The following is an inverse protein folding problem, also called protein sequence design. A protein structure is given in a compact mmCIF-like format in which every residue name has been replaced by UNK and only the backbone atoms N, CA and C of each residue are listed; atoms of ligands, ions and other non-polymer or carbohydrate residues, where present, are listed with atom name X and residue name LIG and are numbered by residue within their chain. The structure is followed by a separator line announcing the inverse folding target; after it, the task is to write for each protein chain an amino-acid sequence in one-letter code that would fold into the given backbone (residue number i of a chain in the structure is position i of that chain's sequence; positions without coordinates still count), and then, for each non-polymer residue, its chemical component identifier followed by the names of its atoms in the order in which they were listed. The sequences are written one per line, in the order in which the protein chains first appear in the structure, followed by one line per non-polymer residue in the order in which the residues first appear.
data_IF_411943451097
#
_entry.id   IF_411943451097
#
_cell.length_a   1.000
_cell.length_b   1.000
_cell.length_c   1.000
_cell.angle_alpha   90.00
_cell.angle_beta   90.00
_cell.angle_gamma   90.00
#
_symmetry.space_group_name_H-M   'P 1'
#
loop_
_entity.id
_entity.type
_entity.pdbx_description
1 polymer ?
#
# COMPACT_ATOMS: atom_id res chain seq x y z
N UNK A 1 -34.82 5.23 -15.23
CA UNK A 1 -33.78 6.61 -15.31
C UNK A 1 -34.36 7.84 -14.28
N UNK A 2 -35.85 8.57 -14.78
CA UNK A 2 -36.02 9.17 -13.71
C UNK A 2 -36.87 9.18 -12.24
N UNK A 3 -36.88 7.83 -12.19
CA UNK A 3 -37.85 7.62 -10.97
C UNK A 3 -36.49 7.41 -9.74
N UNK A 4 -35.05 7.10 -10.01
CA UNK A 4 -34.08 6.44 -9.51
C UNK A 4 -33.10 8.48 -9.69
N UNK A 5 -33.46 8.91 -10.36
CA UNK A 5 -31.99 9.67 -10.35
C UNK A 5 -33.01 11.27 -10.53
N UNK A 6 -34.29 11.70 -10.75
CA UNK A 6 -35.01 13.17 -10.69
C UNK A 6 -34.61 13.83 -9.46
N UNK A 7 -33.94 13.20 -8.12
CA UNK A 7 -33.63 13.79 -6.74
C UNK A 7 -32.76 14.59 -6.79
N UNK A 8 -31.91 14.17 -7.92
CA UNK A 8 -30.39 14.61 -7.80
C UNK A 8 -30.37 15.96 -8.95
N UNK A 9 -31.05 16.41 -9.88
CA UNK A 9 -31.34 17.45 -10.64
C UNK A 9 -31.50 16.80 -12.21
N UNK A 10 -32.04 17.45 -12.93
CA UNK A 10 -32.57 17.28 -14.19
C UNK A 10 -31.31 17.21 -15.27
N UNK A 11 -30.60 17.99 -14.77
CA UNK A 11 -28.99 17.73 -15.78
C UNK A 11 -28.06 16.16 -16.00
N UNK A 12 -28.91 15.58 -14.50
CA UNK A 12 -27.72 14.23 -14.27
C UNK A 12 -28.67 13.35 -15.30
N UNK A 13 -30.22 13.34 -15.40
CA UNK A 13 -31.25 12.10 -15.96
C UNK A 13 -31.05 12.67 -17.32
N UNK A 14 -30.75 13.89 -17.91
CA UNK A 14 -30.25 14.38 -19.47
C UNK A 14 -28.98 13.42 -19.90
N UNK A 15 -27.76 13.77 -18.73
CA UNK A 15 -26.94 12.87 -19.12
C UNK A 15 -26.73 11.46 -18.91
N UNK A 16 -27.46 10.88 -18.26
CA UNK A 16 -27.71 9.29 -18.60
C UNK A 16 -28.94 8.61 -19.89
N UNK A 17 -29.51 9.63 -20.32
CA UNK A 17 -30.34 9.69 -21.61
C UNK A 17 -29.56 9.75 -22.76
N UNK A 18 -28.62 10.65 -22.72
CA UNK A 18 -27.17 11.06 -23.83
C UNK A 18 -26.38 9.44 -23.86
N UNK A 19 -26.55 8.96 -22.62
CA UNK A 19 -25.36 7.64 -22.61
C UNK A 19 -25.84 6.17 -23.19
N UNK A 20 -27.41 6.80 -22.27
CA UNK A 20 -28.06 5.26 -23.47
C UNK A 20 -28.35 5.37 -24.59
N UNK A 21 -28.59 6.74 -25.53
CA UNK A 21 -28.60 7.02 -26.58
C UNK A 21 -27.27 6.42 -27.57
N UNK A 22 -26.28 7.02 -27.13
CA UNK A 22 -24.37 6.81 -27.55
C UNK A 22 -24.41 5.10 -27.31
N UNK A 23 -24.71 4.40 -26.32
CA UNK A 23 -25.00 3.21 -26.43
C UNK A 23 -25.24 2.45 -27.36
N UNK A 24 -26.33 2.29 -27.46
CA UNK A 24 -26.88 1.82 -28.30
C UNK A 24 -26.33 1.90 -29.84
N UNK A 25 -25.79 2.68 -30.06
CA UNK A 25 -24.48 3.58 -31.37
C UNK A 25 -23.65 2.88 -31.60
N UNK A 26 -23.21 2.49 -30.47
CA UNK A 26 -21.42 2.23 -29.93
C UNK A 26 -21.17 1.09 -29.84
N UNK A 27 -22.50 0.03 -29.98
CA UNK A 27 -21.85 -1.27 -29.62
C UNK A 27 -21.63 -2.19 -31.01
N UNK A 28 -20.36 -2.50 -30.82
CA UNK A 28 -20.04 -3.22 -32.36
C UNK A 28 -19.73 -4.42 -32.11
N UNK A 29 -19.86 -5.24 -32.71
CA UNK A 29 -19.37 -6.74 -32.63
C UNK A 29 -17.71 -6.68 -33.11
N UNK A 30 -17.36 -7.46 -31.93
CA UNK A 30 -16.18 -7.60 -32.13
C UNK A 30 -15.54 -9.27 -32.39
N UNK A 31 -15.54 -9.93 -34.22
CA UNK A 31 -14.84 -10.60 -34.37
C UNK A 31 -13.86 -11.54 -33.44
N UNK A 32 -14.09 -12.45 -33.25
CA UNK A 32 -13.16 -13.93 -32.53
C UNK A 32 -12.44 -14.04 -33.81
N UNK A 33 -10.83 -13.84 -33.04
CA UNK A 33 -10.05 -14.43 -33.50
C UNK A 33 -9.33 -15.57 -33.35
N UNK A 34 -8.34 -16.65 -34.16
CA UNK A 34 -7.44 -17.45 -33.01
C UNK A 34 -6.58 -16.70 -32.29
N UNK A 35 -6.21 -17.42 -30.94
CA UNK A 35 -5.51 -17.02 -29.87
C UNK A 35 -3.90 -16.95 -30.55
N UNK A 36 -3.27 -15.69 -30.61
CA UNK A 36 -2.02 -15.96 -30.66
C UNK A 36 -1.27 -16.22 -29.60
N UNK A 37 -0.28 -16.96 -29.84
CA UNK A 37 0.30 -17.87 -29.14
C UNK A 37 2.41 -17.20 -28.53
N UNK A 38 1.61 -16.37 -28.97
CA UNK A 38 3.11 -15.05 -28.64
C UNK A 38 2.09 -14.19 -27.80
N UNK A 39 1.07 -14.37 -27.62
CA UNK A 39 0.28 -13.18 -26.75
C UNK A 39 0.90 -13.51 -25.04
N UNK A 40 1.06 -12.75 -23.72
CA UNK A 40 1.32 -12.58 -22.75
C UNK A 40 0.45 -13.76 -22.06
N UNK A 41 1.02 -14.86 -20.92
CA UNK A 41 0.20 -15.35 -20.17
C UNK A 41 -0.68 -14.32 -19.34
N UNK A 42 -1.57 -14.59 -18.38
CA UNK A 42 -2.27 -13.95 -17.48
C UNK A 42 -1.41 -14.08 -16.51
N UNK A 43 -0.46 -13.04 -15.57
CA UNK A 43 0.25 -13.48 -14.54
C UNK A 43 -0.62 -13.41 -13.38
N UNK A 44 0.39 -14.48 -12.30
CA UNK A 44 -0.12 -15.13 -11.46
C UNK A 44 -0.50 -14.17 -10.05
N UNK A 45 -1.74 -14.63 -9.47
CA UNK A 45 -2.44 -13.63 -8.81
C UNK A 45 -1.58 -12.84 -7.69
N UNK A 46 -0.29 -14.17 -7.06
CA UNK A 46 0.39 -13.56 -5.94
C UNK A 46 1.65 -13.75 -6.84
N UNK A 47 2.83 -12.85 -6.57
CA UNK A 47 4.53 -13.31 -6.19
C UNK A 47 4.63 -14.13 -6.01
N UNK A 48 5.48 -15.29 -7.21
CA UNK A 48 5.73 -16.84 -6.62
C UNK A 48 6.80 -16.33 -5.61
N UNK A 49 7.28 -15.54 -5.33
CA UNK A 49 8.25 -15.09 -4.01
C UNK A 49 7.31 -15.45 -2.16
N UNK A 50 6.27 -14.97 -3.01
CA UNK A 50 5.20 -15.27 -1.14
C UNK A 50 5.24 -16.68 -0.90
N UNK A 51 5.23 -17.01 0.16
CA UNK A 51 5.46 -18.25 1.34
C UNK A 51 4.14 -19.00 0.64
N UNK A 52 4.69 -20.25 0.97
CA UNK A 52 3.70 -21.21 0.26
C UNK A 52 2.64 -21.38 0.69
N UNK A 53 1.41 -20.86 1.66
CA UNK A 53 0.05 -20.56 2.27
C UNK A 53 -0.39 -19.90 1.58
N UNK A 54 0.24 -18.35 1.01
CA UNK A 54 -0.08 -17.58 0.12
C UNK A 54 -0.18 -18.01 -1.56
N UNK A 55 0.31 -18.24 -1.54
CA UNK A 55 0.39 -19.13 -3.22
C UNK A 55 -0.58 -20.26 -3.51
N UNK A 56 -0.54 -20.71 -2.26
CA UNK A 56 -1.56 -21.98 -2.63
C UNK A 56 -3.48 -21.64 -2.28
N UNK A 57 -3.32 -21.85 -0.68
CA UNK A 57 -4.97 -21.27 -0.36
C UNK A 57 -5.05 -19.58 -0.58
N UNK A 58 -4.35 -18.82 -0.12
CA UNK A 58 -4.52 -16.85 -0.39
C UNK A 58 -4.81 -16.51 -1.94
N UNK A 59 -3.93 -17.11 -2.88
CA UNK A 59 -4.04 -17.11 -4.42
C UNK A 59 -5.13 -17.71 -4.74
N UNK A 60 -5.69 -18.88 -4.02
CA UNK A 60 -6.77 -19.48 -4.58
C UNK A 60 -7.76 -18.69 -4.08
N UNK A 61 -8.40 -18.22 -2.78
CA UNK A 61 -9.58 -17.37 -2.32
C UNK A 61 -9.69 -15.82 -3.61
N UNK A 62 -8.36 -15.93 -3.83
CA UNK A 62 -8.30 -14.35 -4.11
C UNK A 62 -8.58 -14.33 -5.80
N UNK A 63 -8.54 -15.83 -6.23
CA UNK A 63 -8.88 -15.68 -7.53
C UNK A 63 -10.23 -15.94 -8.12
N UNK A 64 -11.46 -16.16 -6.52
CA UNK A 64 -12.16 -16.82 -6.29
C UNK A 64 -12.68 -18.25 -6.91
N UNK A 65 -11.79 -18.82 -6.48
CA UNK A 65 -11.70 -20.32 -6.58
C UNK A 65 -11.46 -20.88 -4.99
N UNK A 66 -12.13 -19.96 -3.94
CA UNK A 66 -12.10 -20.32 -2.68
C UNK A 66 -12.60 -21.83 -2.06
N UNK A 67 -13.83 -22.43 -2.95
CA UNK A 67 -14.82 -23.06 -2.75
C UNK A 67 -14.26 -24.56 -3.12
N UNK A 68 -13.11 -24.41 -3.61
CA UNK A 68 -12.63 -25.90 -4.73
C UNK A 68 -11.39 -26.20 -3.54
N UNK A 69 -10.58 -25.10 -2.44
CA UNK A 69 -9.67 -25.63 -1.33
C UNK A 69 -10.66 -26.84 -0.49
N UNK A 70 -10.11 -27.82 0.01
CA UNK A 70 -10.06 -29.01 0.22
C UNK A 70 -10.27 -28.51 1.82
N UNK A 71 -10.71 -29.21 2.95
CA UNK A 71 -10.89 -28.75 4.45
C UNK A 71 -9.19 -28.73 4.74
N UNK A 72 -8.65 -29.59 4.61
CA UNK A 72 -7.34 -29.86 4.92
C UNK A 72 -5.89 -28.47 4.20
N UNK A 73 -6.37 -27.62 3.27
CA UNK A 73 -5.83 -26.89 3.61
C UNK A 73 -5.77 -25.67 4.49
N UNK A 74 -6.70 -26.11 5.55
CA UNK A 74 -7.25 -24.94 6.74
C UNK A 74 -6.80 -24.89 7.65
N UNK A 75 -6.04 -24.08 8.08
CA UNK A 75 -5.44 -24.16 9.91
C UNK A 75 -6.77 -24.58 10.54
N UNK A 76 -6.55 -26.01 11.72
CA UNK A 76 -8.16 -26.33 12.05
C UNK A 76 -8.20 -26.08 13.38
N UNK A 77 -7.87 -24.65 14.09
CA UNK A 77 -8.10 -23.47 14.59
C UNK A 77 -8.65 -22.06 13.98
N UNK A 78 -8.49 -22.19 13.04
CA UNK A 78 -9.10 -20.79 12.71
C UNK A 78 -8.01 -20.13 12.28
N UNK A 79 -6.55 -20.03 12.57
CA UNK A 79 -5.85 -19.50 12.43
C UNK A 79 -5.17 -19.14 11.23
N UNK A 80 -4.19 -17.30 10.86
CA UNK A 80 -3.86 -17.54 9.79
C UNK A 80 -2.56 -16.58 9.67
N UNK A 81 -1.61 -17.06 8.71
CA UNK A 81 -0.57 -16.42 8.36
C UNK A 81 -1.25 -14.60 8.56
N UNK A 82 0.58 -14.18 9.10
CA UNK A 82 0.20 -12.50 9.45
C UNK A 82 1.36 -11.88 7.82
N UNK A 83 0.24 -11.07 7.33
CA UNK A 83 1.16 -9.82 6.44
C UNK A 83 1.01 -10.57 5.46
N UNK A 84 -0.17 -10.82 5.07
CA UNK A 84 -0.48 -11.38 3.93
C UNK A 84 -0.98 -10.07 2.80
N UNK A 85 -0.98 -9.21 3.09
CA UNK A 85 -2.10 -8.02 2.70
C UNK A 85 -0.56 -7.40 1.16
N UNK A 86 0.65 -7.56 1.41
CA UNK A 86 1.76 -7.69 1.18
C UNK A 86 1.61 -7.93 -0.41
N UNK A 87 1.31 -9.26 -0.91
CA UNK A 87 1.61 -10.16 -1.79
C UNK A 87 0.36 -9.91 -2.98
N UNK A 88 -0.78 -8.91 -2.38
CA UNK A 88 -2.51 -8.55 -2.92
C UNK A 88 -1.78 -8.06 -4.41
N UNK A 89 -1.14 -6.88 -4.05
CA UNK A 89 -0.87 -5.88 -5.45
C UNK A 89 -1.84 -5.52 -6.39
N UNK A 90 -2.78 -4.91 -4.97
CA UNK A 90 -4.26 -4.92 -5.76
C UNK A 90 -3.87 -3.82 -7.40
N UNK A 91 -3.72 -2.77 -7.33
CA UNK A 91 -3.45 -1.70 -8.63
C UNK A 91 -4.18 -0.93 -8.50
N UNK A 92 -5.23 -0.40 -8.04
CA UNK A 92 -6.65 0.10 -7.78
C UNK A 92 -6.35 1.45 -8.28
N UNK A 93 -5.42 2.00 -7.99
CA UNK A 93 -5.38 3.80 -8.05
C UNK A 93 -5.44 4.34 -9.34
N UNK A 94 -6.61 5.31 -10.09
CA UNK A 94 -6.28 6.31 -11.32
C UNK A 94 -4.65 6.79 -10.77
N UNK A 95 -4.36 7.42 -9.98
CA UNK A 95 -3.13 8.33 -9.78
C UNK A 95 -2.36 7.66 -8.13
N UNK A 96 -1.42 8.32 -8.26
CA UNK A 96 -0.16 7.73 -7.37
C UNK A 96 0.58 8.88 -6.80
N UNK A 97 1.05 9.10 -5.55
CA UNK A 97 1.78 10.44 -5.26
C UNK A 97 3.17 10.23 -5.90
N UNK A 98 3.91 11.11 -6.78
CA UNK A 98 5.11 11.10 -7.42
C UNK A 98 5.49 12.37 -6.01
N UNK A 99 6.84 12.19 -6.01
CA UNK A 99 7.40 12.73 -5.34
C UNK A 99 8.51 13.79 -6.10
N UNK A 100 8.59 15.13 -5.63
CA UNK A 100 9.52 16.11 -5.98
C UNK A 100 10.19 17.05 -5.08
N UNK A 101 11.41 16.00 -5.01
CA UNK A 101 12.41 16.18 -4.21
C UNK A 101 13.03 17.57 -3.95
N UNK A 102 13.06 18.38 -4.78
CA UNK A 102 13.75 19.59 -4.28
C UNK A 102 13.21 20.55 -3.52
N UNK A 103 11.73 20.40 -3.33
CA UNK A 103 10.32 20.85 -2.43
C UNK A 103 10.72 20.37 -1.12
N UNK A 104 11.27 19.17 -0.80
CA UNK A 104 11.02 18.24 -0.08
C UNK A 104 11.68 18.64 1.06
N UNK A 105 10.62 18.85 2.51
CA UNK A 105 11.01 19.56 3.74
C UNK A 105 11.15 18.02 5.00
N UNK A 106 11.72 16.86 4.54
CA UNK A 106 11.64 15.73 5.00
C UNK A 106 11.08 15.79 6.35
N UNK A 107 9.71 15.85 6.62
CA UNK A 107 8.59 16.23 7.73
C UNK A 107 8.11 14.71 7.98
N UNK A 108 7.80 14.05 7.14
CA UNK A 108 7.00 12.65 6.90
C UNK A 108 5.75 12.32 7.04
N UNK A 109 4.91 14.21 7.15
CA UNK A 109 3.63 14.23 6.90
C UNK A 109 2.72 13.27 6.24
N UNK A 110 3.66 13.13 4.85
CA UNK A 110 2.64 12.14 3.76
C UNK A 110 3.20 10.84 4.52
N UNK A 111 3.63 10.49 4.76
CA UNK A 111 4.26 8.94 5.65
C UNK A 111 2.95 8.94 6.50
N UNK A 112 2.87 9.56 7.13
CA UNK A 112 1.75 9.99 8.73
C UNK A 112 0.41 9.77 7.98
N UNK A 113 0.15 10.24 7.45
CA UNK A 113 -1.16 10.71 6.70
C UNK A 113 -1.94 9.53 6.46
N UNK A 114 -0.85 8.15 5.34
CA UNK A 114 -1.31 7.67 4.79
C UNK A 114 -1.76 6.48 5.25
N UNK A 115 -2.99 6.14 4.60
CA UNK A 115 -4.13 5.08 5.43
C UNK A 115 -3.63 3.60 4.95
N UNK A 116 -2.75 3.43 4.07
CA UNK A 116 -2.25 2.13 3.79
C UNK A 116 -0.75 1.58 3.75
N UNK A 117 -0.27 2.75 4.36
CA UNK A 117 1.10 2.90 4.60
C UNK A 117 1.52 2.01 2.72
N UNK A 118 1.18 2.97 1.92
CA UNK A 118 1.51 2.56 0.59
C UNK A 118 2.33 4.24 0.52
N UNK A 119 2.64 5.07 1.67
CA UNK A 119 3.91 5.54 0.74
C UNK A 119 4.97 6.09 2.71
N UNK A 120 6.09 5.83 2.21
CA UNK A 120 7.47 5.07 3.49
C UNK A 120 8.13 5.88 3.13
N UNK A 121 8.67 6.37 4.17
CA UNK A 121 10.73 6.90 4.02
C UNK A 121 11.18 5.89 4.94
N UNK A 122 12.79 6.27 4.46
CA UNK A 122 13.65 5.54 4.76
C UNK A 122 14.70 6.89 4.92
N UNK A 123 15.60 6.70 6.06
CA UNK A 123 16.96 7.01 6.44
C UNK A 123 18.07 6.29 6.63
N UNK A 124 19.10 5.81 5.55
CA UNK A 124 20.07 5.13 4.97
C UNK A 124 21.37 5.62 4.87
N UNK A 125 22.25 4.75 5.31
CA UNK A 125 23.83 5.08 4.96
C UNK A 125 24.16 5.42 3.17
N UNK A 126 25.08 6.36 2.95
CA UNK A 126 24.66 7.06 1.35
C UNK A 126 25.39 5.27 0.40
N UNK A 127 26.28 4.10 1.28
CA UNK A 127 26.70 3.26 0.64
C UNK A 127 25.31 2.15 0.33
N UNK A 128 24.30 2.29 0.56
CA UNK A 128 22.95 1.65 0.61
C UNK A 128 22.39 2.12 -0.80
N UNK A 129 22.70 3.19 -1.42
CA UNK A 129 21.93 4.11 -2.34
C UNK A 129 23.25 3.87 -3.66
N UNK A 130 24.51 2.99 -3.37
CA UNK A 130 25.22 2.73 -4.67
C UNK A 130 24.44 1.94 -5.77
N UNK A 131 24.22 1.18 -5.51
CA UNK A 131 23.19 0.08 -6.38
C UNK A 131 21.87 0.29 -6.70
N UNK A 132 21.26 1.58 -6.34
CA UNK A 132 19.93 2.54 -6.39
C UNK A 132 19.72 2.41 -7.88
N UNK A 133 18.25 1.84 -8.45
CA UNK A 133 18.33 2.35 -9.76
C UNK A 133 18.28 4.16 -10.01
N UNK A 134 18.55 4.21 -11.14
CA UNK A 134 18.38 5.56 -11.30
C UNK A 134 17.48 6.46 -11.58
N UNK A 135 16.19 5.85 -11.55
CA UNK A 135 14.52 6.42 -11.33
C UNK A 135 14.60 6.58 -9.67
N UNK A 136 15.36 6.52 -8.42
CA UNK A 136 15.50 6.12 -7.13
C UNK A 136 16.19 7.56 -6.60
N UNK A 137 15.16 8.43 -6.44
CA UNK A 137 16.07 9.44 -5.57
C UNK A 137 16.20 9.41 -4.65
N UNK A 138 17.03 10.59 -4.02
CA UNK A 138 17.27 10.62 -2.59
C UNK A 138 17.81 11.71 -2.28
N UNK A 139 17.34 12.14 -0.80
CA UNK A 139 18.52 13.72 -0.63
C UNK A 139 18.78 13.34 0.58
N UNK A 140 20.47 14.41 0.81
CA UNK A 140 20.84 14.53 2.22
C UNK A 140 20.01 15.03 3.19
N UNK A 141 20.03 13.99 4.41
CA UNK A 141 19.41 14.54 5.54
C UNK A 141 19.51 15.50 6.11
N UNK A 142 18.89 16.88 6.33
CA UNK A 142 18.89 18.15 6.47
C UNK A 142 19.00 18.42 7.99
N UNK A 143 18.43 17.39 8.94
CA UNK A 143 18.27 17.62 10.31
C UNK A 143 20.03 16.67 11.31
N UNK A 144 19.98 17.89 12.13
CA UNK A 144 21.38 17.23 12.37
C UNK A 144 21.40 15.59 13.46
N UNK A 145 20.32 14.99 13.89
CA UNK A 145 20.51 13.95 14.13
C UNK A 145 21.05 12.73 13.55
N UNK A 146 20.88 12.99 12.12
CA UNK A 146 21.38 12.05 11.13
C UNK A 146 21.53 12.44 9.61
N UNK A 147 22.84 13.75 10.23
CA UNK A 147 23.76 14.14 9.10
C UNK A 147 25.06 12.93 8.71
N UNK A 148 24.39 13.19 7.48
CA UNK A 148 25.37 12.24 6.17
C UNK A 148 24.80 11.26 6.05
N UNK A 149 23.31 10.76 6.05
CA UNK A 149 22.37 10.02 5.83
C UNK A 149 21.88 10.29 4.57
N UNK A 150 21.44 9.53 3.58
CA UNK A 150 20.33 9.90 3.05
C UNK A 150 18.87 9.61 3.49
N UNK A 151 17.85 10.35 2.40
CA UNK A 151 16.77 10.30 2.85
C UNK A 151 16.05 9.64 1.51
N UNK A 152 14.96 8.65 1.78
CA UNK A 152 14.24 8.30 0.54
C UNK A 152 13.07 8.59 1.01
N UNK A 153 12.38 8.80 0.00
CA UNK A 153 10.59 8.67 0.04
C UNK A 153 10.03 8.24 -1.13
N UNK A 154 9.24 6.96 -0.75
CA UNK A 154 8.84 6.04 -1.73
C UNK A 154 7.76 5.59 -1.64
N UNK A 155 6.85 5.67 -3.09
CA UNK A 155 5.14 4.89 -3.32
C UNK A 155 5.20 3.78 -3.37
N UNK A 156 4.45 2.95 -3.17
CA UNK A 156 4.36 1.82 -3.50
C UNK A 156 3.09 1.78 -4.19
N UNK A 157 3.41 1.84 -5.26
CA UNK A 157 2.39 2.13 -6.50
C UNK A 157 0.77 1.41 -6.66
N UNK A 158 1.58 -0.07 -6.61
CA UNK A 158 0.21 -1.10 -6.47
C UNK A 158 -0.41 -1.48 -5.39
N UNK A 159 0.05 -0.60 -4.08
CA UNK A 159 -0.93 -0.48 -2.61
C UNK A 159 -1.51 0.70 -2.50
N UNK A 160 -0.95 1.39 -3.69
CA UNK A 160 -2.06 2.83 -3.24
C UNK A 160 -3.44 3.17 -3.77
N UNK A 161 -4.08 3.67 -3.29
CA UNK A 161 -5.40 3.47 -3.23
C UNK A 161 -6.05 4.76 -3.56
N UNK A 162 -4.94 5.85 -4.27
CA UNK A 162 -5.40 7.14 -4.66
C UNK A 162 -5.97 8.07 -3.74
N UNK A 163 -5.96 8.38 -2.53
CA UNK A 163 -6.56 8.97 -1.60
C UNK A 163 -6.25 10.15 -1.64
N UNK A 164 -5.22 10.88 -1.92
CA UNK A 164 -4.93 12.11 -2.32
C UNK A 164 -4.30 13.08 -0.50
N UNK A 165 -4.37 12.27 -0.01
CA UNK A 165 -4.47 12.91 1.70
C UNK A 165 -3.11 13.08 1.58
N UNK A 166 -1.54 12.33 1.64
CA UNK A 166 -0.38 12.44 1.80
C UNK A 166 -0.01 14.12 1.20
N UNK A 167 -0.66 14.39 -0.47
CA UNK A 167 -0.47 15.34 -1.09
C UNK A 167 -0.89 16.66 -0.23
N UNK A 168 -2.30 16.53 0.54
CA UNK A 168 -3.37 17.77 0.84
C UNK A 168 -2.53 17.77 2.27
N UNK A 169 -1.65 17.12 3.14
CA UNK A 169 -0.72 17.15 4.38
C UNK A 169 0.28 17.66 4.14
N UNK A 170 0.78 17.84 2.19
CA UNK A 170 2.02 18.45 2.34
C UNK A 170 2.35 20.24 2.67
N UNK A 171 3.02 19.85 3.66
CA UNK A 171 3.31 22.15 3.66
C UNK A 171 4.31 22.37 2.78
N UNK A 172 5.05 21.95 1.96
CA UNK A 172 6.60 21.94 1.21
C UNK A 172 5.32 22.19 -0.65
N UNK A 173 5.40 23.76 -0.82
CA UNK A 173 4.84 24.13 -1.98
C UNK A 173 5.83 24.88 -2.68
N UNK A 174 5.88 24.95 -4.10
CA UNK A 174 6.46 25.49 -5.05
C UNK A 174 6.29 27.35 -5.15
N UNK A 175 7.18 28.26 -4.89
CA UNK A 175 7.08 29.54 -4.80
C UNK A 175 6.62 30.25 -5.65
N UNK A 176 7.00 29.91 -7.04
CA UNK A 176 5.98 30.53 -7.76
C UNK A 176 4.72 30.05 -8.35
N UNK A 177 4.46 28.52 -8.04
CA UNK A 177 3.26 27.84 -8.57
C UNK A 177 2.81 27.02 -6.84
N UNK A 178 1.84 27.68 -6.39
CA UNK A 178 1.40 27.01 -4.93
C UNK A 178 0.53 25.55 -5.19
N UNK A 179 0.56 25.02 -6.14
CA UNK A 179 -0.60 24.32 -6.75
C UNK A 179 0.66 22.47 -7.02
N UNK A 180 1.89 22.93 -6.81
CA UNK A 180 2.99 22.39 -7.26
C UNK A 180 3.67 21.98 -5.89
N UNK A 181 3.09 20.61 -5.02
CA UNK A 181 3.49 20.46 -3.76
C UNK A 181 4.88 19.45 -4.27
N UNK A 182 5.34 19.18 -3.01
CA UNK A 182 7.05 18.54 -2.80
C UNK A 182 6.07 16.72 -3.54
N UNK A 183 4.82 16.77 -3.69
CA UNK A 183 4.50 15.30 -3.61
C UNK A 183 3.34 15.72 -4.14
N UNK A 184 2.85 15.10 -5.00
CA UNK A 184 1.54 15.33 -6.63
C UNK A 184 1.10 14.19 -6.95
N UNK A 185 -0.20 14.00 -7.07
CA UNK A 185 -0.49 13.01 -7.99
C UNK A 185 -0.76 13.14 -9.17
N UNK A 186 -0.21 11.87 -9.83
CA UNK A 186 -0.33 11.39 -11.34
C UNK A 186 -0.49 10.18 -11.53
N UNK A 187 -0.78 9.87 -13.37
CA UNK A 187 -1.42 9.08 -13.55
C UNK A 187 -0.54 7.71 -13.23
N UNK A 188 -1.37 6.78 -12.61
CA UNK A 188 -0.72 5.71 -12.20
C UNK A 188 -0.15 4.78 -13.73
N UNK A 189 -1.15 4.72 -14.88
CA UNK A 189 -0.63 3.92 -15.95
C UNK A 189 1.00 4.58 -16.35
N UNK A 190 1.12 6.11 -16.48
CA UNK A 190 2.56 6.44 -16.57
C UNK A 190 3.93 6.23 -15.43
N UNK A 191 3.49 5.68 -14.51
CA UNK A 191 4.68 6.20 -13.11
C UNK A 191 4.94 4.22 -13.00
N UNK A 192 3.76 3.94 -13.05
CA UNK A 192 3.77 2.39 -12.11
C UNK A 192 5.12 1.32 -12.49
N UNK A 193 5.15 1.15 -13.38
CA UNK A 193 6.43 0.30 -13.85
C UNK A 193 7.78 0.75 -13.40
N UNK A 194 8.20 2.16 -13.34
CA UNK A 194 9.00 2.62 -12.93
C UNK A 194 9.08 2.47 -10.96
N UNK A 195 8.27 2.80 -10.53
CA UNK A 195 7.77 3.07 -9.00
C UNK A 195 7.89 1.61 -8.80
N UNK A 196 7.60 0.55 -9.03
CA UNK A 196 7.37 -0.92 -8.91
C UNK A 196 9.12 -1.47 -8.55
N UNK A 197 9.45 -0.90 -9.85
CA UNK A 197 11.45 -1.28 -9.29
C UNK A 197 11.82 -0.13 -8.47
N UNK A 198 11.23 0.82 -8.33
CA UNK A 198 12.15 1.97 -7.12
C UNK A 198 11.53 1.11 -6.05
N UNK A 199 10.63 0.81 -5.72
CA UNK A 199 9.63 0.27 -4.70
C UNK A 199 10.29 -1.18 -4.12
N UNK A 200 10.49 -1.85 -5.16
CA UNK A 200 11.39 -3.25 -4.68
C UNK A 200 12.74 -3.07 -4.16
N UNK A 201 13.50 -1.92 -4.50
CA UNK A 201 14.66 -1.43 -4.25
C UNK A 201 14.69 -0.98 -3.05
N UNK A 202 13.42 -0.08 -2.63
CA UNK A 202 13.27 0.73 -1.43
C UNK A 202 12.99 -0.64 -0.25
N UNK A 203 12.28 -1.53 -0.34
CA UNK A 203 11.94 -2.68 0.39
C UNK A 203 13.18 -3.62 0.64
N UNK A 204 14.72 -3.14 -0.34
CA UNK A 204 15.41 -4.10 0.46
C UNK A 204 16.55 -2.88 1.10
N UNK A 205 16.22 -1.54 1.38
CA UNK A 205 16.82 -1.00 2.22
C UNK A 205 16.92 -1.11 3.47
N UNK A 206 18.56 -0.98 4.49
CA UNK A 206 18.55 -1.20 5.84
C UNK A 206 17.02 -0.49 6.71
N UNK A 207 16.17 -0.87 7.54
CA UNK A 207 15.32 -0.36 8.60
C UNK A 207 16.66 0.23 9.43
N UNK A 208 15.54 1.79 10.28
CA UNK A 208 16.42 2.01 11.15
C UNK A 208 16.28 1.87 12.25
N UNK A 209 17.22 1.16 13.35
CA UNK A 209 16.94 0.88 14.74
C UNK A 209 16.41 2.04 15.71
N UNK A 210 15.23 1.74 15.95
CA UNK A 210 14.64 2.25 16.93
C UNK A 210 15.09 3.01 18.28
N UNK A 211 16.46 2.09 18.51
CA UNK A 211 17.04 2.60 19.76
C UNK A 211 18.37 3.80 19.35
N UNK A 212 18.48 4.01 18.21
CA UNK A 212 19.34 5.24 17.65
C UNK A 212 18.12 6.39 17.38
N UNK A 213 17.32 6.63 17.83
CA UNK A 213 16.26 7.91 17.43
C UNK A 213 16.25 8.25 18.90
N UNK A 214 17.38 9.47 18.59
CA UNK A 214 17.15 10.55 19.81
C UNK A 214 15.75 11.06 20.35
N UNK A 215 14.93 11.23 20.00
CA UNK A 215 13.57 11.48 20.14
C UNK A 215 12.36 10.69 19.07
N UNK A 216 11.08 10.35 19.63
CA UNK A 216 10.06 9.74 18.89
C UNK A 216 9.02 11.45 18.95
N UNK A 217 9.09 12.09 17.31
CA UNK A 217 7.79 12.89 17.01
C UNK A 217 7.05 12.23 15.67
N UNK A 218 6.52 13.19 15.31
CA UNK A 218 5.88 13.03 14.10
C UNK A 218 7.09 12.64 12.62
N UNK A 219 8.02 13.31 12.70
CA UNK A 219 9.31 12.62 11.59
C UNK A 219 9.57 11.63 11.86
N UNK A 220 10.10 10.86 12.79
CA UNK A 220 10.99 9.93 13.74
C UNK A 220 10.18 9.15 13.49
N UNK A 221 9.16 9.06 14.48
CA UNK A 221 7.97 7.74 14.60
C UNK A 221 7.64 7.21 12.50
N UNK A 222 7.64 8.08 11.44
CA UNK A 222 7.67 7.70 10.62
C UNK A 222 8.76 6.73 9.80
N UNK A 223 9.79 6.93 10.08
CA UNK A 223 10.64 6.24 9.84
C UNK A 223 10.88 4.58 10.30
N UNK A 224 10.42 4.44 11.39
CA UNK A 224 10.14 3.24 12.40
C UNK A 224 9.30 1.95 10.96
N UNK A 225 9.47 1.18 10.74
CA UNK A 225 9.06 0.24 10.10
C UNK A 225 7.74 -0.15 9.97
N UNK A 226 6.22 0.43 9.45
CA UNK A 226 5.08 -0.22 9.91
C UNK A 226 4.59 -1.27 9.94
N UNK A 227 4.03 -1.87 11.22
CA UNK A 227 3.71 -3.31 10.54
C UNK A 227 2.20 -3.70 10.56
N UNK A 228 1.40 -2.13 10.17
CA UNK A 228 0.57 -2.49 9.49
C UNK A 228 -0.06 -1.62 7.97
N UNK A 229 -0.14 -3.02 7.08
CA UNK A 229 -0.12 -2.27 5.88
C UNK A 229 -0.76 -2.73 5.21
N UNK A 230 -1.17 -2.32 3.82
CA UNK A 230 -1.96 -2.77 3.03
C UNK A 230 -3.26 -3.07 3.52
N UNK A 231 -3.98 -2.80 4.17
CA UNK A 231 -5.30 -3.01 4.96
C UNK A 231 -6.26 -2.72 3.47
N UNK A 232 -7.68 -4.11 3.43
CA UNK A 232 -9.11 -3.58 2.57
C UNK A 232 -9.59 -2.29 2.98
N UNK A 233 -9.24 -1.63 4.61
CA UNK A 233 -9.85 -0.24 4.25
C UNK A 233 -10.20 0.40 3.26
N UNK A 234 -10.86 1.46 3.44
CA UNK A 234 -11.67 2.59 1.93
C UNK A 234 -10.16 3.61 2.19
N UNK A 235 -10.65 4.14 0.52
CA UNK A 235 -9.66 5.33 0.27
C UNK A 235 -9.66 6.29 1.23
N UNK A 236 -8.45 6.79 1.97
CA UNK A 236 -9.07 7.92 2.99
C UNK A 236 -9.74 7.84 3.99
N UNK A 237 -9.17 6.40 4.33
CA UNK A 237 -9.86 5.65 5.68
C UNK A 237 -8.89 6.67 7.43
N UNK A 238 -9.93 7.28 8.36
CA UNK A 238 -9.60 7.87 8.88
C UNK A 238 -9.05 7.17 10.08
N UNK A 239 -9.35 5.85 9.98
CA UNK A 239 -8.67 4.56 11.40
C UNK A 239 -7.44 4.35 10.93
N UNK A 240 -6.74 4.16 10.02
CA UNK A 240 -5.87 3.10 10.04
C UNK A 240 -4.74 3.51 9.93
N UNK A 241 -4.46 5.61 10.08
CA UNK A 241 -3.28 5.91 10.56
C UNK A 241 -2.85 5.72 11.54
N UNK A 242 -3.87 5.88 12.47
CA UNK A 242 -3.90 5.48 13.95
C UNK A 242 -3.16 4.25 14.38
N UNK A 243 -3.61 2.88 13.78
CA UNK A 243 -3.25 2.18 14.14
C UNK A 243 -1.58 1.62 13.27
N UNK A 244 -1.13 2.57 12.22
CA UNK A 244 -0.19 2.05 11.83
C UNK A 244 0.78 3.05 13.04
N UNK A 245 0.32 3.81 13.27
CA UNK A 245 1.59 4.73 13.96
C UNK A 245 1.52 3.57 15.23
N UNK A 246 0.14 3.51 16.49
CA UNK A 246 0.44 2.00 17.32
C UNK A 246 1.23 1.49 17.20
N UNK A 247 1.62 0.25 16.01
CA UNK A 247 2.48 -0.29 15.94
C UNK A 247 3.87 -0.07 15.18
N UNK A 248 4.19 1.51 14.91
CA UNK A 248 5.53 1.82 14.58
C UNK A 248 5.94 1.98 15.97
N UNK A 249 5.17 2.03 16.88
CA UNK A 249 6.00 2.70 18.33
C UNK A 249 5.73 0.98 19.40
N UNK A 250 4.92 0.26 19.15
CA UNK A 250 4.98 -0.64 19.93
C UNK A 250 4.45 -2.16 19.32
N UNK A 251 4.93 -2.38 18.08
CA UNK A 251 3.94 -3.53 17.37
C UNK A 251 5.21 -4.86 17.69
N UNK A 252 5.71 -4.67 18.30
CA UNK A 252 6.70 -5.53 18.28
C UNK A 252 6.52 -6.57 19.68
N UNK A 253 5.94 -5.75 20.66
CA UNK A 253 5.56 -6.81 21.66
C UNK A 253 3.61 -5.94 22.17
N UNK A 254 3.43 -5.79 21.05
CA UNK A 254 1.66 -5.57 21.63
C UNK A 254 0.61 -6.89 21.18
N UNK A 255 0.34 -7.27 22.19
CA UNK A 255 -1.32 -8.15 21.41
C UNK A 255 -2.30 -7.55 21.18
N UNK A 256 -3.39 -7.20 20.28
CA UNK A 256 -4.45 -6.56 19.43
C UNK A 256 -5.52 -7.57 20.04
N UNK A 257 -5.67 -7.21 21.02
CA UNK A 257 -7.81 -7.67 21.03
C UNK A 257 -8.81 -7.06 20.44
N UNK A 258 -9.38 -7.16 18.97
CA UNK A 258 -9.98 -6.24 18.38
C UNK A 258 -11.38 -6.43 18.33
N UNK A 259 -11.99 -5.19 18.83
CA UNK A 259 -13.80 -6.00 18.78
C UNK A 259 -14.06 -5.62 17.36
N UNK A 260 -15.74 -6.30 16.99
CA UNK A 260 -16.11 -6.46 15.70
C UNK A 260 -16.76 -5.13 15.09
N UNK A 261 -16.25 -4.31 14.12
CA UNK A 261 -16.16 -3.46 13.39
C UNK A 261 -15.52 -3.30 12.09
N UNK A 262 -15.21 -1.98 11.64
CA UNK A 262 -14.51 -1.50 10.64
C UNK A 262 -12.81 -2.06 10.73
N UNK A 263 -12.31 -1.77 12.11
CA UNK A 263 -11.00 -2.49 12.57
C UNK A 263 -11.09 -4.21 12.28
N UNK A 264 -11.78 -4.54 12.63
CA UNK A 264 -11.41 -5.83 12.34
C UNK A 264 -12.01 -6.81 11.00
N UNK A 265 -12.96 -5.81 9.78
CA UNK A 265 -13.08 -6.33 8.35
C UNK A 265 -11.85 -5.81 7.74
N UNK A 266 -11.25 -4.64 7.73
CA UNK A 266 -9.66 -4.41 7.26
C UNK A 266 -8.84 -5.00 8.33
N UNK A 267 -8.62 -5.09 9.24
CA UNK A 267 -7.30 -5.72 10.10
C UNK A 267 -7.59 -7.33 9.88
N UNK A 268 -8.27 -8.20 9.38
CA UNK A 268 -8.65 -9.73 9.59
C UNK A 268 -9.45 -10.19 8.70
N UNK A 269 -10.27 -9.52 7.43
CA UNK A 269 -10.42 -10.61 6.57
C UNK A 269 -10.23 -11.81 5.48
N UNK A 270 -10.12 -12.58 6.26
CA UNK A 270 -9.50 -13.60 5.38
C UNK A 270 -9.94 -13.75 3.73
N UNK A 271 -9.04 -13.75 2.95
CA UNK A 271 -7.37 -14.51 2.97
C UNK A 271 -6.79 -12.94 3.66
N UNK A 272 -6.51 -11.91 3.47
CA UNK A 272 -6.11 -11.10 3.58
C UNK A 272 -5.79 -10.64 4.95
N UNK A 273 -4.83 -10.56 5.75
CA UNK A 273 -4.39 -10.10 6.90
C UNK A 273 -3.13 -8.73 6.93
N UNK A 274 -3.30 -8.24 7.49
CA UNK A 274 -2.77 -6.40 7.69
C UNK A 274 -1.78 -6.75 8.52
N UNK A 275 -1.65 -7.22 9.53
CA UNK A 275 -0.58 -7.35 10.85
C UNK A 275 0.57 -7.87 10.42
N UNK A 276 1.97 -7.48 10.27
CA UNK A 276 3.13 -8.04 10.27
C UNK A 276 4.04 -7.93 11.46
N UNK A 277 4.42 -9.71 11.51
CA UNK A 277 5.28 -9.68 13.20
C UNK A 277 6.72 -10.00 12.66
N UNK A 278 7.63 -8.63 13.36
CA UNK A 278 8.75 -9.02 12.42
C UNK A 278 9.83 -9.41 13.82
N UNK A 279 9.18 -10.43 14.97
CA UNK A 279 9.77 -11.04 15.79
C UNK A 279 10.42 -12.39 15.16
N UNK A 280 11.92 -12.08 14.67
CA UNK A 280 12.52 -13.24 14.78
C UNK A 280 13.23 -13.46 15.88
N UNK A 281 12.74 -13.62 16.82
CA UNK A 281 13.33 -14.62 18.01
C UNK A 281 12.59 -15.39 17.93
N UNK A 282 13.26 -16.68 17.40
CA UNK A 282 13.15 -17.55 17.52
C UNK A 282 12.29 -18.23 18.81
N UNK A 283 10.92 -18.51 18.89
CA UNK A 283 10.30 -19.03 19.89
C UNK A 283 10.38 -20.41 19.98
N UNK A 284 12.06 -21.05 20.04
CA UNK A 284 12.15 -22.65 20.08
C UNK A 284 12.64 -22.87 21.71
N UNK A 285 11.66 -22.31 22.10
CA UNK A 285 11.75 -22.27 23.83
C UNK A 285 10.50 -22.57 24.57
N UNK A 286 9.24 -22.59 23.92
CA UNK A 286 7.83 -22.79 24.78
C UNK A 286 7.14 -24.34 24.38
N UNK A 287 7.94 -25.04 24.98
CA UNK A 287 6.75 -26.63 24.82
C UNK A 287 6.11 -26.13 25.59
N UNK A 288 4.56 -27.07 24.70
CA UNK A 288 3.35 -27.35 25.35
C UNK A 288 2.59 -26.87 26.87
N UNK A 289 2.03 -25.33 26.21
CA UNK A 289 0.78 -25.16 26.94
C UNK A 289 -0.36 -25.63 26.40
N UNK A 290 -0.59 -26.91 26.32
CA UNK A 290 -1.49 -27.66 26.25
C UNK A 290 -2.77 -27.27 27.78
N UNK A 291 -4.13 -26.31 27.12
CA UNK A 291 -4.84 -26.61 28.09
C UNK A 291 -5.11 -28.24 27.96
#
# INVERSE_FOLDING_TARGET
MPKSYSSKGQDLVERNWQALALARESVEEVPLQPVNPHSANRPPVVSDAAPDFVKTVTAAMLAGLGDALPVSALPPDGTWPMGTTRWEKRNIAEEIPIWKEELCTQCNHCVAACPHSAIRAKVVPPEAMENAPASLHSLDVKSRDMRGQKYVLQVAPEDCTGCNLCVEVCPAKDRQNPEIKAINMMSRLEHVEEEKINYDFFLNLPEIDRSKLERIDIRTSQLITPLFEYSGACSGCGETPYIKLLTQLYGDRMLIANATGCSSIYGGNLPSYTVYHRCQRSWAGMGELSI
#
